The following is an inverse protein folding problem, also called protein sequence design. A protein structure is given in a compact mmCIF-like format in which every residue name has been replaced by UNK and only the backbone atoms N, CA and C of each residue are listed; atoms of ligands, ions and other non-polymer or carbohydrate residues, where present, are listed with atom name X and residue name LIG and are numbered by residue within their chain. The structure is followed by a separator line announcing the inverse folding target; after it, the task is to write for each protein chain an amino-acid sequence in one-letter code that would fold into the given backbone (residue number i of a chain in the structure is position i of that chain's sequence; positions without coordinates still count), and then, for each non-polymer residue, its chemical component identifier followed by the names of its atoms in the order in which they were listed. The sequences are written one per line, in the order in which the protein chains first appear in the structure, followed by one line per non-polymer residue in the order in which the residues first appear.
data_IF_515372650462
#
_entry.id   IF_515372650462
#
_cell.length_a   1.000
_cell.length_b   1.000
_cell.length_c   1.000
_cell.angle_alpha   90.00
_cell.angle_beta   90.00
_cell.angle_gamma   90.00
#
_symmetry.space_group_name_H-M   'P 1'
#
loop_
_entity.id
_entity.type
_entity.pdbx_description
1 polymer ?
2 non-polymer ?
3 water ?
#
# COMPACT_ATOMS: atom_id res chain seq x y z
N UNK A 2 14.12 -23.74 13.33
CA UNK A 2 14.62 -22.38 13.14
C UNK A 2 13.90 -21.43 14.09
N UNK A 3 14.61 -20.38 14.52
CA UNK A 3 14.10 -19.48 15.53
C UNK A 3 14.77 -18.11 15.40
N UNK A 4 14.22 -17.16 16.14
CA UNK A 4 14.66 -15.78 16.06
C UNK A 4 14.49 -15.17 17.44
N UNK A 5 15.61 -14.76 18.06
CA UNK A 5 15.56 -14.04 19.32
C UNK A 5 15.67 -12.57 19.01
N UNK A 6 14.66 -11.82 19.43
CA UNK A 6 14.57 -10.40 19.18
C UNK A 6 14.31 -9.74 20.52
N UNK A 7 15.18 -8.80 20.91
CA UNK A 7 15.03 -8.06 22.15
C UNK A 7 14.63 -8.99 23.29
N UNK A 8 15.37 -10.10 23.43
CA UNK A 8 15.18 -11.02 24.53
C UNK A 8 14.10 -12.09 24.35
N UNK A 9 13.21 -11.98 23.35
CA UNK A 9 12.15 -12.95 23.14
C UNK A 9 12.48 -13.86 21.97
N UNK A 10 11.97 -15.09 22.02
CA UNK A 10 12.28 -16.13 21.06
C UNK A 10 11.03 -16.38 20.22
N UNK A 11 11.21 -16.44 18.90
CA UNK A 11 10.12 -16.67 17.96
C UNK A 11 10.52 -17.77 17.00
N UNK A 12 9.56 -18.63 16.68
CA UNK A 12 9.81 -19.77 15.81
C UNK A 12 9.16 -19.52 14.46
N UNK A 13 9.89 -19.84 13.40
CA UNK A 13 9.55 -19.45 12.04
C UNK A 13 8.61 -20.50 11.45
N UNK A 14 7.33 -20.15 11.31
CA UNK A 14 6.43 -20.99 10.53
C UNK A 14 6.79 -20.96 9.04
N UNK A 15 6.57 -19.83 8.39
CA UNK A 15 6.68 -19.74 6.95
C UNK A 15 7.22 -18.37 6.57
N UNK A 16 8.13 -18.35 5.62
CA UNK A 16 8.45 -17.09 4.96
C UNK A 16 7.22 -16.61 4.19
N UNK A 17 6.96 -15.31 4.25
CA UNK A 17 5.76 -14.68 3.70
C UNK A 17 6.15 -13.83 2.51
N UNK A 18 7.36 -13.28 2.56
CA UNK A 18 7.77 -12.30 1.57
C UNK A 18 9.25 -12.07 1.61
N UNK A 19 9.76 -11.49 0.53
CA UNK A 19 11.17 -11.24 0.38
C UNK A 19 11.34 -9.85 -0.21
N UNK A 20 12.56 -9.34 -0.06
CA UNK A 20 12.93 -8.08 -0.67
C UNK A 20 14.35 -8.18 -1.18
N UNK A 21 15.00 -7.04 -1.36
CA UNK A 21 16.41 -7.05 -1.71
C UNK A 21 17.18 -7.90 -0.73
N UNK A 22 17.55 -7.28 0.40
CA UNK A 22 18.26 -8.00 1.44
C UNK A 22 17.29 -8.65 2.44
N UNK A 23 16.03 -8.26 2.41
CA UNK A 23 15.07 -8.57 3.47
C UNK A 23 14.36 -9.89 3.25
N UNK A 24 13.76 -10.40 4.33
CA UNK A 24 12.85 -11.53 4.36
C UNK A 24 11.85 -11.26 5.46
N UNK A 25 10.57 -11.51 5.20
CA UNK A 25 9.55 -11.40 6.22
C UNK A 25 8.95 -12.79 6.43
N UNK A 26 8.93 -13.24 7.68
CA UNK A 26 8.42 -14.55 8.04
C UNK A 26 7.22 -14.39 8.94
N UNK A 27 6.31 -15.36 8.84
CA UNK A 27 5.24 -15.54 9.82
C UNK A 27 5.76 -16.47 10.90
N UNK A 28 5.65 -16.04 12.16
CA UNK A 28 6.31 -16.70 13.28
C UNK A 28 5.36 -16.79 14.48
N UNK A 29 5.70 -17.64 15.44
CA UNK A 29 4.97 -17.70 16.69
C UNK A 29 5.87 -17.32 17.85
N UNK A 30 5.30 -16.64 18.84
CA UNK A 30 6.07 -16.25 20.01
C UNK A 30 6.06 -17.39 21.03
N UNK A 31 6.73 -17.14 22.16
CA UNK A 31 6.76 -18.14 23.23
C UNK A 31 5.36 -18.55 23.66
N UNK A 32 4.33 -17.77 23.33
CA UNK A 32 2.93 -18.04 23.72
C UNK A 32 2.07 -18.47 22.55
N UNK A 33 2.67 -18.97 21.47
CA UNK A 33 1.94 -19.55 20.34
C UNK A 33 0.97 -18.54 19.71
N UNK A 34 1.37 -17.27 19.69
CA UNK A 34 0.69 -16.18 19.02
C UNK A 34 1.36 -15.87 17.68
N UNK A 35 0.58 -15.26 16.77
CA UNK A 35 1.05 -14.98 15.42
C UNK A 35 1.69 -13.60 15.41
N UNK A 36 2.87 -13.50 14.80
CA UNK A 36 3.50 -12.23 14.48
C UNK A 36 4.11 -12.34 13.09
N UNK A 37 4.56 -11.21 12.57
CA UNK A 37 5.48 -11.20 11.43
C UNK A 37 6.82 -10.64 11.87
N UNK A 38 7.90 -11.21 11.35
CA UNK A 38 9.24 -10.67 11.59
C UNK A 38 9.87 -10.38 10.24
N UNK A 39 10.25 -9.13 10.04
CA UNK A 39 11.01 -8.70 8.87
C UNK A 39 12.51 -8.72 9.19
N UNK A 40 13.27 -9.51 8.45
CA UNK A 40 14.71 -9.58 8.60
C UNK A 40 15.39 -8.78 7.50
N UNK A 41 16.32 -7.93 7.87
CA UNK A 41 17.17 -7.22 6.91
C UNK A 41 18.63 -7.53 7.23
N UNK A 42 19.31 -8.20 6.31
CA UNK A 42 20.75 -8.38 6.43
C UNK A 42 21.46 -7.13 5.91
N UNK A 43 22.19 -6.44 6.79
CA UNK A 43 22.81 -5.17 6.41
C UNK A 43 24.27 -5.29 6.03
N UNK A 44 24.89 -6.46 6.17
CA UNK A 44 26.31 -6.64 5.85
C UNK A 44 26.71 -5.90 4.57
N UNK A 45 26.07 -6.24 3.47
CA UNK A 45 26.15 -5.43 2.25
C UNK A 45 25.03 -4.41 2.29
N UNK A 46 25.39 -3.12 2.29
CA UNK A 46 24.42 -2.03 2.32
C UNK A 46 25.04 -0.63 2.28
N UNK A 47 24.78 0.10 1.20
CA UNK A 47 25.19 1.51 1.08
C UNK A 47 24.65 2.26 2.28
N UNK A 48 25.14 3.48 2.53
CA UNK A 48 24.51 4.25 3.61
C UNK A 48 23.15 4.83 3.20
N UNK A 49 22.80 4.82 1.91
CA UNK A 49 21.47 5.26 1.51
C UNK A 49 20.43 4.20 1.84
N UNK A 50 20.72 2.94 1.49
CA UNK A 50 19.93 1.85 2.03
C UNK A 50 19.81 1.98 3.54
N UNK A 51 20.95 1.89 4.25
CA UNK A 51 20.97 2.12 5.68
C UNK A 51 20.07 3.27 6.10
N UNK A 52 20.26 4.44 5.47
CA UNK A 52 19.48 5.61 5.86
C UNK A 52 17.99 5.42 5.58
N UNK A 53 17.65 4.84 4.44
CA UNK A 53 16.24 4.64 4.12
C UNK A 53 15.59 3.68 5.11
N UNK A 54 16.25 2.56 5.42
CA UNK A 54 15.70 1.61 6.38
C UNK A 54 15.54 2.25 7.74
N UNK A 55 16.55 3.00 8.17
CA UNK A 55 16.45 3.72 9.44
C UNK A 55 15.23 4.63 9.47
N UNK A 56 15.08 5.47 8.44
CA UNK A 56 14.03 6.47 8.44
C UNK A 56 12.67 5.84 8.73
N UNK A 57 12.32 4.80 7.98
CA UNK A 57 10.93 4.38 8.05
C UNK A 57 10.61 3.62 9.34
N UNK A 58 11.60 2.94 9.93
CA UNK A 58 11.45 2.45 11.29
C UNK A 58 11.00 3.56 12.21
N UNK A 59 11.63 4.74 12.09
CA UNK A 59 11.25 5.87 12.94
C UNK A 59 9.84 6.32 12.61
N UNK A 60 9.58 6.56 11.32
CA UNK A 60 8.25 7.03 10.91
C UNK A 60 7.19 6.00 11.29
N UNK A 61 7.45 4.72 11.02
CA UNK A 61 6.56 3.66 11.50
C UNK A 61 6.32 3.78 13.00
N UNK A 62 7.37 4.02 13.78
CA UNK A 62 7.18 4.17 15.21
C UNK A 62 6.19 5.28 15.53
N UNK A 63 6.46 6.51 15.09
CA UNK A 63 5.55 7.60 15.39
C UNK A 63 4.16 7.30 14.83
N UNK A 64 4.12 6.96 13.55
CA UNK A 64 2.87 6.94 12.81
C UNK A 64 1.84 5.99 13.41
N UNK A 65 2.27 4.92 14.06
CA UNK A 65 1.25 3.99 14.56
C UNK A 65 0.54 4.51 15.80
N UNK A 66 1.13 5.51 16.48
CA UNK A 66 0.42 6.24 17.53
C UNK A 66 -0.83 6.95 16.99
N UNK A 67 -0.94 7.12 15.68
CA UNK A 67 -2.00 7.93 15.09
C UNK A 67 -3.00 7.15 14.27
N UNK A 68 -2.85 5.83 14.12
CA UNK A 68 -3.83 5.15 13.30
C UNK A 68 -3.72 3.62 13.36
N UNK A 69 -4.86 2.97 13.68
CA UNK A 69 -5.05 1.53 13.54
C UNK A 69 -4.84 1.04 12.11
N UNK A 70 -4.95 1.92 11.11
CA UNK A 70 -4.88 1.45 9.73
C UNK A 70 -3.44 1.33 9.21
N UNK A 71 -2.44 1.68 10.02
CA UNK A 71 -1.03 1.37 9.78
C UNK A 71 -0.67 0.11 10.56
N UNK A 72 0.04 -0.83 9.94
CA UNK A 72 0.36 -2.07 10.66
C UNK A 72 1.29 -1.72 11.82
N UNK A 73 1.18 -2.47 12.91
CA UNK A 73 1.91 -2.12 14.12
C UNK A 73 3.31 -2.72 14.11
N UNK A 74 4.26 -1.95 14.66
CA UNK A 74 5.63 -2.37 14.91
C UNK A 74 5.73 -2.52 16.41
N UNK A 75 5.66 -3.76 16.88
CA UNK A 75 5.75 -4.02 18.31
C UNK A 75 7.16 -3.75 18.83
N UNK A 76 8.18 -4.27 18.14
CA UNK A 76 9.54 -4.21 18.65
C UNK A 76 10.51 -4.32 17.50
N UNK A 77 11.76 -3.92 17.76
CA UNK A 77 12.78 -3.98 16.74
C UNK A 77 14.16 -4.05 17.39
N UNK A 78 14.95 -5.01 16.90
CA UNK A 78 16.37 -5.11 17.17
C UNK A 78 17.15 -4.62 15.96
N UNK A 79 18.17 -3.81 16.21
CA UNK A 79 18.94 -3.25 15.11
C UNK A 79 20.41 -3.19 15.51
N UNK A 80 21.28 -3.66 14.61
CA UNK A 80 22.71 -3.63 14.80
C UNK A 80 23.35 -3.38 13.45
N UNK A 81 24.68 -3.27 13.44
CA UNK A 81 25.35 -3.02 12.18
C UNK A 81 25.17 -4.16 11.18
N UNK A 82 24.67 -5.31 11.61
CA UNK A 82 24.60 -6.46 10.71
C UNK A 82 23.19 -6.77 10.23
N UNK A 83 22.19 -6.66 11.11
CA UNK A 83 20.82 -7.03 10.74
C UNK A 83 19.81 -6.05 11.32
N UNK A 84 18.58 -6.15 10.82
CA UNK A 84 17.39 -5.57 11.45
C UNK A 84 16.40 -6.70 11.74
N UNK A 85 15.75 -6.65 12.89
CA UNK A 85 14.59 -7.49 13.18
C UNK A 85 13.43 -6.58 13.56
N UNK A 86 12.33 -6.67 12.84
CA UNK A 86 11.12 -5.93 13.18
C UNK A 86 10.00 -6.93 13.49
N UNK A 87 9.52 -6.91 14.73
CA UNK A 87 8.39 -7.73 15.16
C UNK A 87 7.11 -6.94 14.87
N UNK A 88 6.30 -7.41 13.92
CA UNK A 88 5.14 -6.63 13.47
C UNK A 88 3.86 -7.46 13.51
N UNK A 89 2.73 -6.75 13.59
CA UNK A 89 1.46 -7.45 13.53
C UNK A 89 1.33 -8.12 12.18
N UNK A 90 0.68 -9.29 12.18
CA UNK A 90 0.75 -10.21 11.06
C UNK A 90 -0.52 -10.13 10.23
N UNK A 91 -0.37 -9.82 8.95
CA UNK A 91 -1.49 -9.82 8.05
C UNK A 91 -2.03 -11.22 7.78
N UNK A 92 -3.23 -11.26 7.19
CA UNK A 92 -3.75 -12.52 6.65
C UNK A 92 -3.29 -12.74 5.21
N UNK A 93 -3.31 -11.69 4.40
CA UNK A 93 -2.79 -11.73 3.04
C UNK A 93 -2.76 -10.29 2.53
N UNK A 94 -2.15 -10.06 1.36
CA UNK A 94 -2.10 -8.71 0.83
C UNK A 94 -3.24 -8.48 -0.16
N UNK A 95 -3.73 -7.24 -0.22
CA UNK A 95 -4.81 -6.91 -1.13
C UNK A 95 -4.57 -7.44 -2.54
N UNK A 96 -3.31 -7.40 -3.01
CA UNK A 96 -3.06 -7.75 -4.41
C UNK A 96 -3.20 -9.25 -4.63
N UNK A 97 -2.96 -10.06 -3.60
CA UNK A 97 -3.26 -11.48 -3.73
C UNK A 97 -4.74 -11.77 -3.53
N UNK A 98 -5.38 -11.15 -2.54
CA UNK A 98 -6.80 -11.38 -2.35
C UNK A 98 -7.60 -10.93 -3.58
N UNK A 99 -7.16 -9.85 -4.23
CA UNK A 99 -7.87 -9.37 -5.43
C UNK A 99 -7.75 -10.37 -6.57
N UNK A 100 -6.61 -11.02 -6.72
CA UNK A 100 -6.37 -11.92 -7.83
C UNK A 100 -6.96 -13.31 -7.61
N UNK A 101 -7.38 -13.65 -6.40
CA UNK A 101 -8.31 -14.77 -6.24
C UNK A 101 -9.60 -14.31 -6.92
N UNK A 102 -9.57 -14.22 -8.26
CA UNK A 102 -10.49 -13.43 -9.07
C UNK A 102 -11.90 -13.51 -8.50
N UNK A 103 -12.07 -12.89 -7.35
CA UNK A 103 -13.30 -12.92 -6.58
C UNK A 103 -14.21 -11.83 -7.12
N UNK A 104 -15.30 -11.57 -6.44
CA UNK A 104 -15.96 -10.27 -6.54
C UNK A 104 -16.31 -9.84 -5.12
N UNK A 105 -16.30 -8.53 -4.92
CA UNK A 105 -16.15 -7.94 -3.59
C UNK A 105 -17.51 -7.50 -3.09
N UNK A 106 -17.84 -7.88 -1.85
CA UNK A 106 -19.04 -7.35 -1.19
C UNK A 106 -18.99 -5.83 -1.24
N UNK A 107 -19.97 -5.17 -1.87
CA UNK A 107 -19.85 -3.73 -2.12
C UNK A 107 -19.65 -2.89 -0.87
N UNK A 108 -20.00 -3.42 0.31
CA UNK A 108 -19.78 -2.69 1.55
C UNK A 108 -18.49 -3.05 2.26
N UNK A 109 -17.87 -4.19 1.91
CA UNK A 109 -16.48 -4.39 2.28
C UNK A 109 -15.56 -3.52 1.43
N UNK A 110 -15.87 -3.41 0.13
CA UNK A 110 -15.05 -2.54 -0.70
C UNK A 110 -15.11 -1.11 -0.18
N UNK A 111 -16.29 -0.68 0.27
CA UNK A 111 -16.42 0.65 0.80
C UNK A 111 -15.64 0.79 2.10
N UNK A 112 -15.62 -0.27 2.91
CA UNK A 112 -14.89 -0.19 4.16
C UNK A 112 -13.38 -0.22 3.90
N UNK A 113 -12.93 -1.11 3.03
CA UNK A 113 -11.53 -1.09 2.60
C UNK A 113 -11.14 0.28 2.07
N UNK A 114 -11.99 0.87 1.24
CA UNK A 114 -11.72 2.23 0.79
C UNK A 114 -11.49 3.16 1.97
N UNK A 115 -12.46 3.24 2.88
CA UNK A 115 -12.35 4.04 4.09
C UNK A 115 -10.97 3.82 4.70
N UNK A 116 -10.57 2.55 4.73
CA UNK A 116 -9.33 2.16 5.38
C UNK A 116 -8.11 2.72 4.69
N UNK A 117 -8.00 2.53 3.36
CA UNK A 117 -6.86 3.08 2.63
C UNK A 117 -6.78 4.59 2.82
N UNK A 118 -7.91 5.29 2.74
CA UNK A 118 -7.91 6.75 2.93
C UNK A 118 -7.38 7.12 4.30
N UNK A 119 -7.94 6.52 5.35
CA UNK A 119 -7.46 6.81 6.69
C UNK A 119 -5.95 6.67 6.73
N UNK A 120 -5.44 5.53 6.23
CA UNK A 120 -4.01 5.22 6.36
C UNK A 120 -3.16 6.17 5.53
N UNK A 121 -3.54 6.39 4.26
CA UNK A 121 -2.76 7.30 3.42
C UNK A 121 -2.88 8.72 3.94
N UNK A 122 -4.06 9.12 4.38
CA UNK A 122 -4.21 10.44 5.00
C UNK A 122 -3.24 10.61 6.17
N UNK A 123 -3.02 9.55 6.95
CA UNK A 123 -2.16 9.65 8.13
C UNK A 123 -0.72 9.94 7.72
N UNK A 124 -0.18 9.16 6.78
CA UNK A 124 1.19 9.40 6.34
C UNK A 124 1.30 10.81 5.77
N UNK A 125 0.29 11.22 4.98
CA UNK A 125 0.28 12.57 4.42
C UNK A 125 0.38 13.63 5.52
N UNK A 126 -0.27 13.39 6.67
CA UNK A 126 -0.29 14.36 7.75
C UNK A 126 1.06 14.55 8.40
N UNK A 127 1.95 13.56 8.31
CA UNK A 127 3.31 13.70 8.82
C UNK A 127 4.31 13.85 7.67
N UNK A 128 3.85 14.23 6.49
CA UNK A 128 4.73 14.66 5.44
C UNK A 128 5.20 13.62 4.45
N UNK A 129 4.54 12.47 4.39
CA UNK A 129 4.99 11.38 3.53
C UNK A 129 4.08 11.30 2.31
N UNK A 130 4.68 11.04 1.15
CA UNK A 130 3.95 10.75 -0.08
C UNK A 130 4.47 9.43 -0.62
N UNK A 131 3.62 8.41 -0.62
CA UNK A 131 4.08 7.11 -1.10
C UNK A 131 4.43 7.13 -2.60
N UNK A 132 3.65 7.84 -3.42
CA UNK A 132 3.86 7.88 -4.88
C UNK A 132 4.20 6.49 -5.45
N UNK A 133 3.75 5.42 -4.81
CA UNK A 133 3.79 4.11 -5.44
C UNK A 133 2.90 3.12 -4.71
N UNK A 134 1.73 3.58 -4.28
CA UNK A 134 0.80 2.68 -3.62
C UNK A 134 0.27 1.66 -4.63
N UNK A 135 0.19 0.41 -4.19
CA UNK A 135 -0.39 -0.70 -4.95
C UNK A 135 -1.16 -1.57 -3.96
N UNK A 136 -1.92 -2.54 -4.43
CA UNK A 136 -2.53 -3.49 -3.48
C UNK A 136 -1.51 -4.18 -2.58
N UNK A 137 -0.34 -4.59 -3.12
CA UNK A 137 0.69 -5.18 -2.28
C UNK A 137 0.98 -4.37 -1.01
N UNK A 138 0.74 -3.06 -1.03
CA UNK A 138 1.02 -2.20 0.11
C UNK A 138 0.00 -2.29 1.22
N UNK A 139 -1.05 -3.10 1.04
CA UNK A 139 -2.10 -3.20 2.03
C UNK A 139 -2.23 -4.65 2.49
N UNK A 140 -2.40 -4.84 3.80
CA UNK A 140 -2.67 -6.14 4.38
C UNK A 140 -4.08 -6.14 4.96
N UNK A 141 -4.71 -7.32 4.96
CA UNK A 141 -6.04 -7.51 5.53
C UNK A 141 -5.88 -8.17 6.90
N UNK A 142 -6.34 -7.50 7.96
CA UNK A 142 -6.31 -8.06 9.31
C UNK A 142 -7.56 -7.58 10.05
N UNK A 143 -8.43 -8.53 10.42
CA UNK A 143 -9.67 -8.20 11.14
C UNK A 143 -10.59 -7.37 10.23
N UNK A 144 -10.72 -7.82 8.99
CA UNK A 144 -11.55 -7.15 8.01
C UNK A 144 -11.23 -5.67 7.86
N UNK A 145 -10.03 -5.28 8.28
CA UNK A 145 -9.48 -3.97 8.02
C UNK A 145 -8.42 -4.05 6.93
N UNK A 146 -8.17 -2.93 6.27
CA UNK A 146 -7.01 -2.78 5.40
C UNK A 146 -5.95 -1.92 6.12
N UNK A 147 -4.77 -2.50 6.36
CA UNK A 147 -3.65 -1.78 6.99
C UNK A 147 -2.48 -1.65 6.02
N UNK A 148 -1.83 -0.49 6.05
CA UNK A 148 -0.67 -0.18 5.22
C UNK A 148 0.61 -0.74 5.84
N UNK A 149 1.61 -1.06 5.00
CA UNK A 149 2.83 -1.64 5.55
C UNK A 149 4.11 -0.93 5.08
N UNK A 150 4.18 -0.52 3.81
CA UNK A 150 5.37 0.14 3.28
C UNK A 150 5.04 1.59 2.95
N UNK A 151 5.75 2.53 3.57
CA UNK A 151 5.60 3.95 3.28
C UNK A 151 6.36 4.40 2.04
N UNK A 152 6.77 3.47 1.18
CA UNK A 152 7.49 3.82 -0.03
C UNK A 152 8.86 4.41 0.21
N UNK A 153 9.37 4.39 1.44
CA UNK A 153 10.63 5.04 1.76
C UNK A 153 11.81 4.11 1.50
N UNK A 154 11.72 2.85 1.95
CA UNK A 154 12.83 1.91 1.89
C UNK A 154 12.70 1.03 0.65
N UNK A 155 13.56 0.02 0.55
CA UNK A 155 13.47 -1.00 -0.50
C UNK A 155 12.28 -1.90 -0.17
N UNK A 156 11.15 -1.67 -0.86
CA UNK A 156 9.88 -2.34 -0.52
C UNK A 156 9.93 -3.82 -0.90
N UNK A 157 9.04 -4.60 -0.29
CA UNK A 157 8.99 -6.05 -0.42
C UNK A 157 7.92 -6.51 -1.42
N UNK A 158 7.97 -7.81 -1.72
CA UNK A 158 7.00 -8.50 -2.55
C UNK A 158 6.53 -9.76 -1.82
N UNK A 159 5.22 -9.99 -1.71
CA UNK A 159 4.72 -11.16 -0.96
C UNK A 159 4.87 -12.47 -1.74
N UNK A 160 5.38 -13.50 -1.05
CA UNK A 160 5.75 -14.79 -1.65
C UNK A 160 4.59 -15.77 -1.79
N UNK A 170 8.89 -9.30 -10.26
CA UNK A 170 8.06 -8.60 -11.23
C UNK A 170 7.05 -7.69 -10.53
N UNK A 171 7.09 -6.40 -10.89
CA UNK A 171 6.22 -5.39 -10.29
C UNK A 171 5.12 -4.96 -11.23
N UNK A 172 4.69 -3.69 -11.14
CA UNK A 172 3.50 -3.26 -11.90
C UNK A 172 3.44 -1.74 -12.10
N UNK A 173 2.73 -1.31 -13.14
CA UNK A 173 2.68 0.10 -13.44
C UNK A 173 1.29 0.57 -13.85
N UNK A 174 0.24 -0.24 -13.64
CA UNK A 174 -1.09 0.32 -13.87
C UNK A 174 -1.39 1.49 -12.94
N UNK A 175 -0.71 1.56 -11.80
CA UNK A 175 -1.02 2.52 -10.77
C UNK A 175 -0.15 3.77 -10.82
N UNK A 176 0.67 3.91 -11.84
CA UNK A 176 1.57 5.06 -11.94
C UNK A 176 0.79 6.35 -12.16
N UNK A 177 0.93 7.35 -11.32
CA UNK A 177 0.35 8.66 -11.61
C UNK A 177 0.98 9.30 -12.85
N UNK A 178 0.15 9.88 -13.73
CA UNK A 178 0.70 10.57 -14.92
C UNK A 178 1.81 11.55 -14.63
N UNK A 179 1.73 12.30 -13.52
CA UNK A 179 2.82 13.21 -13.19
C UNK A 179 4.12 12.44 -12.95
N UNK A 180 4.02 11.18 -12.54
CA UNK A 180 5.23 10.38 -12.39
C UNK A 180 5.90 10.15 -13.74
N UNK A 181 5.11 9.77 -14.76
CA UNK A 181 5.64 9.60 -16.10
C UNK A 181 6.13 10.94 -16.66
N UNK A 182 5.31 11.99 -16.56
CA UNK A 182 5.68 13.29 -17.12
C UNK A 182 6.92 13.86 -16.44
N UNK A 183 6.97 13.83 -15.11
CA UNK A 183 8.08 14.40 -14.34
C UNK A 183 9.35 13.52 -14.35
N UNK A 184 9.73 13.00 -15.52
CA UNK A 184 11.04 12.36 -15.68
C UNK A 184 11.97 13.13 -16.60
N UNK A 185 11.47 13.63 -17.73
CA UNK A 185 12.23 14.54 -18.57
C UNK A 185 12.82 15.72 -17.75
N UNK A 197 7.21 16.58 -5.09
CA UNK A 197 6.12 15.65 -5.42
C UNK A 197 4.78 16.08 -4.81
N UNK A 198 3.65 15.58 -5.42
CA UNK A 198 2.34 16.02 -4.93
C UNK A 198 1.71 14.94 -4.08
N UNK A 199 1.05 15.28 -2.96
CA UNK A 199 0.18 14.30 -2.32
C UNK A 199 -0.91 13.81 -3.26
N UNK A 200 -1.21 14.55 -4.33
CA UNK A 200 -2.32 14.12 -5.17
C UNK A 200 -1.99 12.86 -5.95
N UNK A 201 -0.72 12.57 -6.18
CA UNK A 201 -0.32 11.36 -6.90
C UNK A 201 -0.64 10.06 -6.16
N UNK A 202 -0.84 10.08 -4.84
CA UNK A 202 -1.33 8.88 -4.16
C UNK A 202 -2.82 8.67 -4.38
N UNK A 203 -3.56 9.77 -4.55
CA UNK A 203 -4.98 9.70 -4.87
C UNK A 203 -5.20 8.92 -6.16
N UNK A 204 -4.37 9.19 -7.16
CA UNK A 204 -4.41 8.39 -8.38
C UNK A 204 -4.31 6.90 -8.08
N UNK A 205 -3.24 6.48 -7.38
CA UNK A 205 -2.99 5.05 -7.25
C UNK A 205 -4.04 4.38 -6.37
N UNK A 206 -4.50 5.08 -5.32
CA UNK A 206 -5.72 4.68 -4.62
C UNK A 206 -6.90 4.59 -5.59
N UNK A 207 -7.07 5.62 -6.43
CA UNK A 207 -7.96 5.55 -7.59
C UNK A 207 -7.89 4.25 -8.36
N UNK A 208 -6.71 3.85 -8.84
CA UNK A 208 -6.63 2.63 -9.63
C UNK A 208 -7.03 1.41 -8.79
N UNK A 209 -6.70 1.43 -7.51
CA UNK A 209 -7.00 0.28 -6.66
C UNK A 209 -8.49 0.21 -6.40
N UNK A 210 -9.17 1.36 -6.32
CA UNK A 210 -10.62 1.35 -6.20
C UNK A 210 -11.25 0.92 -7.52
N UNK A 211 -10.92 1.62 -8.61
CA UNK A 211 -11.32 1.19 -9.95
C UNK A 211 -11.17 -0.32 -10.08
N UNK A 212 -9.94 -0.83 -9.96
CA UNK A 212 -9.70 -2.27 -9.90
C UNK A 212 -10.73 -2.98 -9.04
N UNK A 213 -10.94 -2.48 -7.81
CA UNK A 213 -11.85 -3.09 -6.85
C UNK A 213 -13.30 -3.02 -7.29
N UNK A 214 -13.65 -2.09 -8.16
CA UNK A 214 -15.02 -2.00 -8.62
C UNK A 214 -15.20 -2.73 -9.95
N UNK A 215 -14.35 -2.45 -10.93
CA UNK A 215 -14.46 -2.99 -12.29
C UNK A 215 -13.63 -4.23 -12.54
N UNK A 216 -13.17 -4.93 -11.51
CA UNK A 216 -12.34 -6.13 -11.69
C UNK A 216 -11.08 -6.01 -12.54
N UNK A 217 -10.75 -4.81 -13.00
CA UNK A 217 -9.56 -4.54 -13.80
C UNK A 217 -9.10 -3.11 -13.50
N UNK A 218 -7.80 -2.85 -13.64
CA UNK A 218 -7.36 -1.48 -13.44
C UNK A 218 -7.57 -0.70 -14.73
N UNK A 219 -7.64 0.64 -14.66
CA UNK A 219 -7.93 1.42 -15.88
C UNK A 219 -7.22 0.89 -17.11
N UNK A 220 -5.97 1.29 -17.32
CA UNK A 220 -5.25 0.88 -18.51
C UNK A 220 -4.65 -0.52 -18.42
N UNK A 221 -5.28 -1.39 -17.63
CA UNK A 221 -4.80 -2.77 -17.53
C UNK A 221 -4.82 -3.49 -18.88
N UNK A 222 -5.47 -2.92 -19.89
CA UNK A 222 -5.71 -3.55 -21.18
C UNK A 222 -4.57 -3.30 -22.18
N UNK A 223 -3.92 -2.13 -22.12
CA UNK A 223 -2.74 -1.87 -22.93
C UNK A 223 -1.60 -2.71 -22.37
N UNK A 224 -1.42 -3.90 -22.92
CA UNK A 224 -0.46 -4.85 -22.34
C UNK A 224 1.00 -4.51 -22.66
N UNK A 225 1.26 -3.69 -23.68
CA UNK A 225 2.64 -3.27 -23.99
C UNK A 225 2.94 -1.96 -23.25
N UNK A 226 3.91 -2.02 -22.32
CA UNK A 226 4.08 -0.99 -21.30
C UNK A 226 4.71 0.29 -21.81
N UNK A 227 5.02 0.42 -23.10
CA UNK A 227 5.26 1.76 -23.60
C UNK A 227 3.94 2.44 -23.92
N UNK A 228 3.08 1.75 -24.66
CA UNK A 228 1.78 2.34 -25.00
C UNK A 228 0.93 2.55 -23.76
N UNK A 229 1.13 1.72 -22.72
CA UNK A 229 0.39 1.92 -21.47
C UNK A 229 0.81 3.22 -20.79
N UNK A 230 2.10 3.53 -20.77
CA UNK A 230 2.50 4.76 -20.10
C UNK A 230 1.91 5.97 -20.81
N UNK A 231 1.80 5.92 -22.14
CA UNK A 231 1.28 7.07 -22.88
C UNK A 231 -0.19 7.30 -22.55
N UNK A 232 -1.01 6.25 -22.74
CA UNK A 232 -2.39 6.26 -22.30
C UNK A 232 -2.54 6.99 -20.96
N UNK A 233 -1.75 6.60 -19.96
CA UNK A 233 -1.87 7.22 -18.65
C UNK A 233 -1.70 8.72 -18.75
N UNK A 234 -0.76 9.17 -19.57
CA UNK A 234 -0.43 10.59 -19.61
C UNK A 234 -1.14 11.30 -20.77
N UNK A 235 -2.22 10.72 -21.28
CA UNK A 235 -2.80 11.11 -22.58
C UNK A 235 -4.19 11.75 -22.47
N UNK A 236 -4.32 13.08 -22.63
CA UNK A 236 -5.63 13.74 -22.53
C UNK A 236 -6.77 13.09 -23.32
N UNK A 237 -6.76 13.12 -24.66
CA UNK A 237 -7.87 12.51 -25.39
C UNK A 237 -7.69 10.99 -25.44
N UNK A 238 -7.23 10.43 -24.34
CA UNK A 238 -7.50 9.04 -23.98
C UNK A 238 -8.53 9.04 -22.85
N UNK A 239 -9.51 8.15 -22.96
CA UNK A 239 -10.69 8.18 -22.08
C UNK A 239 -10.71 6.90 -21.26
N UNK A 240 -10.59 7.04 -19.93
CA UNK A 240 -10.85 5.90 -19.08
C UNK A 240 -12.34 5.61 -19.13
N UNK A 241 -12.69 4.35 -19.29
CA UNK A 241 -14.09 3.95 -19.35
C UNK A 241 -14.63 3.73 -17.95
N UNK A 242 -15.79 4.34 -17.67
CA UNK A 242 -16.46 4.22 -16.38
C UNK A 242 -17.86 3.66 -16.60
N UNK A 243 -17.96 2.36 -16.89
CA UNK A 243 -19.28 1.72 -17.02
C UNK A 243 -20.24 2.11 -15.90
N UNK A 244 -21.38 2.70 -16.25
CA UNK A 244 -22.41 2.95 -15.26
C UNK A 244 -22.56 1.75 -14.32
N UNK A 245 -22.92 2.02 -13.07
CA UNK A 245 -23.05 1.01 -12.03
C UNK A 245 -24.03 1.55 -11.00
N UNK A 246 -24.48 0.74 -10.04
CA UNK A 246 -25.53 1.18 -9.12
C UNK A 246 -25.09 2.30 -8.19
N UNK A 247 -23.96 2.14 -7.48
CA UNK A 247 -23.44 3.17 -6.60
C UNK A 247 -22.84 4.31 -7.44
N UNK A 248 -23.66 5.31 -7.78
CA UNK A 248 -23.16 6.36 -8.65
C UNK A 248 -22.20 7.29 -7.90
N UNK A 249 -22.23 7.25 -6.57
CA UNK A 249 -21.21 7.92 -5.77
C UNK A 249 -19.83 7.30 -6.03
N UNK A 250 -19.74 5.96 -5.98
CA UNK A 250 -18.50 5.27 -6.33
C UNK A 250 -18.00 5.69 -7.71
N UNK A 251 -18.92 5.90 -8.65
CA UNK A 251 -18.55 6.30 -10.00
C UNK A 251 -17.96 7.70 -10.01
N UNK A 252 -18.45 8.57 -9.11
CA UNK A 252 -17.90 9.93 -9.03
C UNK A 252 -16.52 9.93 -8.38
N UNK A 253 -16.35 9.16 -7.30
CA UNK A 253 -15.04 9.05 -6.66
C UNK A 253 -13.99 8.60 -7.66
N UNK A 254 -14.17 7.40 -8.23
CA UNK A 254 -13.29 6.91 -9.29
C UNK A 254 -13.07 7.94 -10.40
N UNK A 255 -14.06 8.79 -10.67
CA UNK A 255 -13.91 9.73 -11.77
C UNK A 255 -13.02 10.92 -11.39
N UNK A 256 -13.04 11.33 -10.12
CA UNK A 256 -12.23 12.45 -9.64
C UNK A 256 -10.87 12.01 -9.10
N UNK A 257 -10.74 10.75 -8.71
CA UNK A 257 -9.42 10.22 -8.43
C UNK A 257 -8.57 10.18 -9.69
N UNK A 258 -9.18 9.78 -10.81
CA UNK A 258 -8.46 9.43 -12.04
C UNK A 258 -8.42 10.57 -13.05
N UNK A 259 -8.40 11.81 -12.57
CA UNK A 259 -8.14 12.95 -13.44
C UNK A 259 -6.64 13.08 -13.67
N UNK A 260 -6.26 13.38 -14.91
CA UNK A 260 -4.84 13.48 -15.20
C UNK A 260 -4.24 14.75 -14.62
N UNK A 261 -5.01 15.83 -14.51
CA UNK A 261 -4.39 17.05 -13.99
C UNK A 261 -4.30 16.94 -12.48
N UNK A 262 -3.10 16.84 -11.90
CA UNK A 262 -3.02 16.78 -10.43
C UNK A 262 -3.81 17.89 -9.74
N UNK A 263 -3.75 19.12 -10.24
CA UNK A 263 -4.48 20.21 -9.59
C UNK A 263 -6.01 20.02 -9.68
N UNK A 264 -6.48 19.34 -10.75
CA UNK A 264 -7.89 19.05 -10.91
C UNK A 264 -8.33 17.80 -10.14
N UNK A 265 -7.40 16.96 -9.71
CA UNK A 265 -7.69 15.72 -9.01
C UNK A 265 -8.20 16.02 -7.60
N UNK A 266 -8.97 15.09 -7.06
CA UNK A 266 -9.57 15.32 -5.76
C UNK A 266 -8.53 15.03 -4.68
N UNK A 267 -8.51 15.89 -3.66
CA UNK A 267 -7.66 15.74 -2.51
C UNK A 267 -8.15 14.60 -1.61
N UNK A 268 -7.32 14.25 -0.63
CA UNK A 268 -7.62 13.20 0.33
C UNK A 268 -8.62 13.79 1.32
N UNK A 269 -8.43 15.03 1.79
CA UNK A 269 -9.45 15.61 2.69
C UNK A 269 -10.79 15.84 2.02
N UNK A 270 -10.82 16.10 0.71
CA UNK A 270 -12.07 16.05 -0.04
C UNK A 270 -12.65 14.64 -0.04
N UNK A 271 -11.87 13.66 -0.49
CA UNK A 271 -12.36 12.29 -0.52
C UNK A 271 -12.99 11.86 0.81
N UNK A 272 -12.41 12.32 1.92
CA UNK A 272 -12.94 11.99 3.24
C UNK A 272 -14.23 12.72 3.56
N UNK A 273 -14.59 13.76 2.81
CA UNK A 273 -15.86 14.44 2.97
C UNK A 273 -16.83 14.13 1.85
N UNK A 274 -16.60 13.04 1.15
CA UNK A 274 -17.37 12.66 -0.02
C UNK A 274 -18.61 11.88 0.40
N UNK A 275 -19.68 11.95 -0.39
CA UNK A 275 -20.86 11.12 -0.06
C UNK A 275 -20.56 9.64 0.02
N UNK A 276 -19.59 9.15 -0.76
CA UNK A 276 -19.36 7.70 -0.83
C UNK A 276 -18.93 7.15 0.52
N UNK A 277 -18.10 7.88 1.25
CA UNK A 277 -17.68 7.40 2.57
C UNK A 277 -18.60 7.89 3.67
N UNK A 278 -19.37 8.96 3.44
CA UNK A 278 -20.10 9.65 4.50
C UNK A 278 -21.52 9.13 4.69
N UNK A 279 -22.34 9.20 3.65
CA UNK A 279 -23.66 8.61 3.65
C UNK A 279 -23.56 7.09 3.70
N UNK A 280 -24.39 6.46 4.54
CA UNK A 280 -24.45 4.99 4.61
C UNK A 280 -25.49 4.52 3.58
N UNK A 281 -25.07 4.64 2.30
CA UNK A 281 -25.93 4.64 1.10
C UNK A 281 -27.42 4.75 1.40
X LIG B 1 0.91 -15.32 6.05
X LIG B 1 0.83 -13.58 2.32
X LIG B 1 1.35 -14.10 0.01
X LIG B 1 0.53 -16.30 -0.50
X LIG B 1 1.14 -12.23 2.25
X LIG B 1 1.20 -11.48 3.41
X LIG B 1 3.01 -8.70 7.50
X LIG B 1 4.74 -7.36 7.07
X LIG B 1 6.79 -6.18 5.85
X LIG B 1 4.26 -7.09 8.35
X LIG B 1 0.81 -14.40 1.12
X LIG B 1 0.22 -15.85 1.00
X LIG B 1 2.09 -9.67 7.25
X LIG B 1 3.93 -8.39 6.53
X LIG B 1 5.92 -6.67 6.38
X LIG B 1 4.32 -9.14 2.87
X LIG B 1 3.86 -9.11 5.31
X LIG B 1 2.05 -10.32 6.11
X LIG B 1 0.97 -12.08 4.64
X LIG B 1 0.68 -13.42 4.69
X LIG B 1 0.62 -14.19 3.54
X LIG B 1 0.84 -15.26 -1.13
X LIG B 1 4.77 -8.88 4.22
X LIG B 1 2.93 -10.04 5.15
X LIG B 1 1.02 -11.34 5.90
X LIG B 1 3.23 -7.90 8.59
X LIG B 1 0.46 -14.01 5.94
X LIG B 1 -0.34 -16.47 1.84
X LIG B 1 1.91 -15.40 5.63
X LIG B 1 0.24 -15.98 5.51
X LIG B 1 0.94 -15.61 7.10
X LIG B 1 1.02 -13.12 -0.30
X LIG B 1 2.43 -14.14 0.10
X LIG B 1 1.35 -17.00 -0.51
X LIG B 1 -0.37 -16.74 -0.94
X LIG B 1 1.35 -11.77 1.29
X LIG B 1 1.41 -10.42 3.36
X LIG B 1 4.66 -6.34 9.04
X LIG B 1 3.25 -8.98 2.80
X LIG B 1 4.54 -10.17 2.61
X LIG B 1 4.83 -8.48 2.18
X LIG B 1 0.40 -15.25 3.60
X LIG B 1 1.65 -15.48 -1.81
X LIG B 1 -0.03 -14.87 -1.67
X LIG B 1 5.69 -8.54 4.39
X LIG B 1 0.36 -11.54 6.61
X LIG B 1 2.70 -7.92 9.44
#
# INVERSE_FOLDING_TARGET
NECISVKGRIYSILKQIGSGGSSKVFQVLNEKKQIYAIKYVNLEEADNQTLDSYRNEIAYLNKLQQHSDKIIRLYDYEITDQYIYMVMECGNIDLNSWLKKKKSIDPWERKSYWKNMLEAVHTIHQHGIVHSDLKPANFLIVDGMLKLIDFGIANQMQPDXXXVVKDSQVGTVNYMPPEAIKDMSSSRENGKSKSKISPKSDVWSLGCILYYMTYGKTPFQQIINQISKLHAIIDPNHEIEFPDIPEKDLQDVLKCCLKRDPKQRISIPELLAHPYVQIQTLE
G5C C10 C12 C14 C16 C19 C20 C22 C24 N26 C27 N13 C17 N21 C23 C25 C01 C03 C05 C07 C08 C11 C15 N02 N04 N06 N28 O09 O18 H1 H2 H3 H4 H5 H6 H7 H8 H9 H10 H11 H12 H13 H14 H15 H16 H17 H18 H19
#
